data_IF_057160525396
#
_entry.id   IF_057160525396
#
_cell.length_a   1.000
_cell.length_b   1.000
_cell.length_c   1.000
_cell.angle_alpha   90.00
_cell.angle_beta   90.00
_cell.angle_gamma   90.00
#
_symmetry.space_group_name_H-M   'P 1'
#
loop_
_entity.id
_entity.type
_entity.pdbx_description
1 polymer ?
#
# COMPACT_ATOMS: atom_id res chain seq x y z
N UNK A 1 -8.36 -14.51 -17.24
CA UNK A 1 -9.67 -15.35 -16.50
C UNK A 1 -10.27 -14.11 -15.42
N UNK A 2 -11.21 -13.78 -16.12
CA UNK A 2 -12.14 -12.30 -16.02
C UNK A 2 -12.27 -12.07 -14.25
N UNK A 3 -12.32 -11.17 -13.94
CA UNK A 3 -12.72 -9.82 -13.31
C UNK A 3 -13.74 -10.68 -12.62
N UNK A 4 -14.63 -10.64 -11.09
CA UNK A 4 -15.45 -10.72 -10.41
C UNK A 4 -16.01 -9.45 -10.15
N UNK A 5 -16.64 -8.64 -10.60
CA UNK A 5 -17.05 -7.18 -9.70
C UNK A 5 -18.91 -7.72 -9.92
N UNK A 6 -19.47 -7.24 -8.78
CA UNK A 6 -20.70 -7.16 -8.18
C UNK A 6 -22.11 -8.24 -8.40
N UNK A 7 -22.54 -8.42 -7.48
CA UNK A 7 -23.92 -8.38 -7.20
C UNK A 7 -24.46 -8.55 -5.33
N UNK A 8 -25.24 -7.37 -5.29
CA UNK A 8 -26.50 -7.07 -4.50
C UNK A 8 -26.41 -5.89 -4.91
N UNK A 9 -28.14 -5.69 -5.48
CA UNK A 9 -29.16 -6.72 -4.88
C UNK A 9 -30.14 -5.90 -3.63
N UNK A 10 -31.21 -5.01 -4.49
CA UNK A 10 -32.75 -5.13 -4.35
C UNK A 10 -33.30 -3.95 -4.59
N UNK A 11 -34.71 -4.05 -5.38
CA UNK A 11 -35.65 -2.83 -5.67
C UNK A 11 -35.88 -2.35 -4.48
N UNK A 12 -36.06 -1.24 -4.71
CA UNK A 12 -37.57 -0.60 -4.06
C UNK A 12 -38.15 0.90 -5.57
N UNK A 13 -39.49 0.23 -5.95
CA UNK A 13 -40.51 1.03 -7.18
C UNK A 13 -41.02 2.08 -6.05
N UNK A 14 -40.91 3.42 -6.78
CA UNK A 14 -42.63 3.88 -6.80
C UNK A 14 -42.24 5.39 -7.58
N UNK A 15 -42.98 5.11 -8.94
CA UNK A 15 -43.80 6.11 -9.85
C UNK A 15 -44.71 6.97 -8.95
N UNK A 16 -44.24 8.38 -9.25
CA UNK A 16 -45.18 9.47 -8.75
C UNK A 16 -44.48 10.86 -9.51
N UNK A 17 -46.16 11.41 -10.33
CA UNK A 17 -45.43 12.50 -10.58
C UNK A 17 -45.90 14.00 -10.63
N UNK A 18 -44.89 14.52 -11.38
CA UNK A 18 -45.22 16.44 -10.89
C UNK A 18 -46.30 17.10 -10.38
N UNK A 19 -46.11 17.97 -10.28
CA UNK A 19 -46.38 19.59 -10.17
C UNK A 19 -47.13 20.77 -9.11
N UNK A 20 -45.90 21.60 -8.73
CA UNK A 20 -46.72 22.62 -8.62
C UNK A 20 -48.02 23.69 -6.73
N UNK A 21 -47.00 24.45 -6.42
CA UNK A 21 -47.46 24.88 -5.58
C UNK A 21 -46.69 26.15 -4.97
N UNK A 22 -47.48 27.52 -5.38
CA UNK A 22 -47.08 29.15 -5.19
C UNK A 22 -47.31 29.02 -3.65
N UNK A 23 -46.20 29.78 -3.08
CA UNK A 23 -46.75 30.96 -1.89
C UNK A 23 -45.98 30.40 -0.50
N UNK A 24 -45.77 31.58 0.06
CA UNK A 24 -45.46 32.99 0.20
C UNK A 24 -45.72 33.67 1.69
N UNK A 25 -44.66 34.27 1.69
CA UNK A 25 -44.57 35.11 3.41
C UNK A 25 -44.09 34.24 4.74
N UNK A 26 -43.08 35.08 5.37
CA UNK A 26 -43.31 35.76 6.77
C UNK A 26 -41.96 34.59 7.36
N UNK A 27 -41.32 35.86 7.79
CA UNK A 27 -40.15 35.32 8.73
C UNK A 27 -40.54 35.04 10.39
N UNK A 28 -39.45 34.73 11.06
CA UNK A 28 -38.53 34.92 12.14
C UNK A 28 -37.14 33.73 12.44
N UNK A 29 -36.47 35.22 12.78
CA UNK A 29 -35.07 34.51 13.43
C UNK A 29 -35.27 33.10 14.51
N UNK A 30 -34.50 32.04 14.19
CA UNK A 30 -34.01 31.00 15.64
C UNK A 30 -32.52 30.71 15.14
N UNK A 31 -31.83 31.54 15.66
CA UNK A 31 -30.17 31.14 15.31
C UNK A 31 -30.05 29.96 16.18
N UNK A 32 -29.10 28.73 15.23
CA UNK A 32 -28.86 27.79 15.42
C UNK A 32 -27.32 28.06 15.62
N UNK A 33 -26.13 28.60 16.10
CA UNK A 33 -24.75 28.60 16.37
C UNK A 33 -24.79 26.83 16.46
N UNK A 34 -24.97 26.21 15.42
CA UNK A 34 -24.02 24.77 15.35
C UNK A 34 -22.24 25.00 14.90
N UNK A 35 -21.63 25.80 15.88
CA UNK A 35 -20.41 25.73 15.91
C UNK A 35 -19.76 23.93 15.66
N UNK A 36 -19.77 23.75 14.89
CA UNK A 36 -18.51 22.72 14.59
C UNK A 36 -17.48 23.00 14.75
N UNK A 37 -16.65 22.42 15.63
CA UNK A 37 -15.37 22.75 16.06
C UNK A 37 -14.51 21.91 14.66
N UNK A 38 -14.63 22.61 13.81
CA UNK A 38 -13.81 21.91 12.65
C UNK A 38 -12.34 21.48 13.54
N UNK A 39 -12.05 20.35 14.04
CA UNK A 39 -10.54 20.07 14.63
C UNK A 39 -9.64 20.21 13.37
N UNK A 40 -8.61 21.06 13.56
CA UNK A 40 -7.65 21.05 12.72
C UNK A 40 -7.07 19.52 12.72
N UNK A 41 -7.06 18.94 11.42
CA UNK A 41 -6.37 17.78 11.18
C UNK A 41 -4.87 18.07 11.84
N UNK A 42 -4.55 17.22 12.99
CA UNK A 42 -3.49 17.88 13.73
C UNK A 42 -2.19 16.86 12.77
N UNK A 43 -1.22 17.38 12.06
CA UNK A 43 -0.65 16.67 11.33
C UNK A 43 0.20 15.36 12.09
N UNK A 44 0.71 14.03 11.59
CA UNK A 44 1.67 13.28 12.12
C UNK A 44 2.91 14.08 12.90
N UNK A 45 3.56 13.40 13.43
CA UNK A 45 4.72 13.48 13.90
C UNK A 45 6.02 13.54 13.25
N UNK A 46 6.08 13.80 12.14
CA UNK A 46 7.51 13.17 11.46
C UNK A 46 8.87 13.23 12.05
N UNK A 47 8.94 12.12 12.51
CA UNK A 47 10.36 11.62 13.18
C UNK A 47 11.43 11.04 12.51
N UNK A 48 11.46 10.91 11.40
CA UNK A 48 12.07 10.09 10.34
C UNK A 48 11.96 10.36 8.74
N UNK A 49 12.84 10.64 7.85
CA UNK A 49 12.60 10.68 6.30
C UNK A 49 11.01 9.73 5.82
N UNK A 50 10.28 10.86 5.15
CA UNK A 50 9.50 10.32 4.06
C UNK A 50 10.33 9.05 3.32
N UNK A 51 9.62 7.67 3.12
CA UNK A 51 10.14 7.40 2.20
C UNK A 51 9.01 6.71 1.49
N UNK A 52 9.57 5.53 0.40
CA UNK A 52 8.37 4.85 -0.53
C UNK A 52 8.17 3.47 0.14
N UNK A 53 6.81 3.41 -0.22
CA UNK A 53 6.50 1.75 -0.22
C UNK A 53 5.60 1.47 -1.66
N UNK A 54 6.60 0.91 -2.18
CA UNK A 54 6.65 0.10 -3.61
C UNK A 54 5.84 -1.14 -3.94
N UNK A 55 4.19 -1.22 -4.50
CA UNK A 55 4.05 -2.43 -4.88
C UNK A 55 5.14 -2.74 -5.90
N UNK A 56 5.66 -3.80 -6.12
CA UNK A 56 6.21 -4.10 -7.06
C UNK A 56 6.24 -5.36 -8.01
N UNK A 57 4.91 -5.73 -8.14
CA UNK A 57 4.12 -6.78 -8.30
C UNK A 57 4.75 -7.03 -9.79
N UNK A 58 5.46 -6.28 -10.78
CA UNK A 58 5.72 -7.09 -11.84
C UNK A 58 6.86 -8.12 -11.48
N UNK A 59 7.13 -8.98 -12.43
CA UNK A 59 7.91 -10.06 -12.34
C UNK A 59 9.44 -9.34 -12.37
N UNK A 60 10.67 -10.08 -11.81
CA UNK A 60 11.98 -9.58 -12.28
C UNK A 60 12.34 -10.03 -13.49
N UNK A 61 11.85 -10.90 -14.62
CA UNK A 61 12.19 -11.12 -15.57
C UNK A 61 10.93 -10.82 -16.43
N UNK A 62 10.94 -10.65 -17.65
CA UNK A 62 10.24 -10.20 -18.85
C UNK A 62 10.30 -11.20 -20.06
N UNK A 63 9.55 -11.55 -20.46
CA UNK A 63 9.77 -12.21 -21.40
C UNK A 63 9.31 -11.43 -23.21
N UNK A 64 9.81 -11.43 -24.06
CA UNK A 64 9.02 -11.06 -24.99
C UNK A 64 9.63 -11.23 -26.78
N UNK A 65 8.91 -11.14 -27.31
CA UNK A 65 8.65 -12.19 -29.12
C UNK A 65 8.24 -13.91 -28.86
N UNK A 66 7.93 -14.37 -29.75
CA UNK A 66 7.87 -15.47 -29.98
C UNK A 66 8.71 -16.38 -30.95
N UNK A 67 8.71 -17.94 -30.61
CA UNK A 67 9.61 -19.01 -31.27
C UNK A 67 10.79 -18.48 -31.49
N UNK A 68 11.81 -17.92 -32.25
CA UNK A 68 13.31 -18.34 -32.79
C UNK A 68 13.37 -16.77 -32.19
N UNK A 69 12.21 -16.03 -31.80
CA UNK A 69 12.60 -13.92 -31.22
C UNK A 69 12.56 -14.39 -29.92
N UNK A 70 12.00 -15.27 -29.30
CA UNK A 70 11.34 -15.19 -27.93
C UNK A 70 13.00 -15.03 -26.95
N UNK A 71 13.08 -14.00 -25.77
CA UNK A 71 14.39 -13.13 -25.19
C UNK A 71 13.34 -13.02 -23.80
N UNK A 72 14.45 -13.77 -22.99
CA UNK A 72 13.79 -13.22 -21.26
C UNK A 72 15.24 -12.27 -21.26
N UNK A 73 14.97 -11.24 -20.43
CA UNK A 73 15.90 -10.12 -19.89
C UNK A 73 15.24 -9.53 -18.46
N UNK A 74 16.10 -8.60 -17.79
CA UNK A 74 15.65 -8.12 -16.49
C UNK A 74 14.85 -7.07 -16.13
N UNK A 75 13.62 -7.00 -15.64
CA UNK A 75 12.56 -6.13 -16.00
C UNK A 75 12.89 -4.94 -15.23
N UNK A 76 12.79 -3.73 -16.13
CA UNK A 76 13.37 -2.52 -15.62
C UNK A 76 13.22 -2.13 -14.40
N UNK A 77 11.66 -2.22 -14.01
CA UNK A 77 10.89 -1.88 -12.74
C UNK A 77 12.21 -1.95 -11.90
N UNK A 78 12.80 -3.47 -11.78
CA UNK A 78 13.11 -3.52 -10.57
C UNK A 78 14.94 -3.13 -10.54
N UNK A 79 15.43 -2.72 -11.52
CA UNK A 79 16.69 -2.06 -11.67
C UNK A 79 16.49 -0.56 -11.09
N UNK A 80 15.14 0.00 -11.20
CA UNK A 80 14.83 1.02 -11.25
C UNK A 80 14.59 1.74 -9.95
N UNK A 81 14.01 1.11 -9.33
CA UNK A 81 13.91 1.02 -7.83
C UNK A 81 15.05 0.53 -7.34
N UNK A 82 15.89 -0.19 -7.86
CA UNK A 82 17.37 -0.10 -7.16
C UNK A 82 18.16 1.04 -7.13
N UNK A 83 17.95 1.75 -8.32
CA UNK A 83 18.77 2.59 -9.20
C UNK A 83 18.77 3.87 -8.08
N UNK A 84 17.70 4.33 -7.74
CA UNK A 84 17.16 5.00 -6.77
C UNK A 84 16.69 5.06 -5.39
N UNK A 85 17.18 3.84 -4.91
CA UNK A 85 17.01 3.50 -3.16
C UNK A 85 17.62 4.35 -2.43
N UNK A 86 19.47 4.39 -3.08
CA UNK A 86 19.89 5.51 -1.97
C UNK A 86 19.69 6.56 -1.66
N UNK A 87 18.29 7.55 -2.39
CA UNK A 87 18.48 8.84 -2.25
C UNK A 87 17.49 9.08 -1.38
N UNK A 88 16.47 7.68 -0.49
CA UNK A 88 15.14 7.56 0.00
C UNK A 88 15.02 6.54 1.28
N UNK A 89 14.03 6.48 2.14
CA UNK A 89 13.89 4.68 2.73
C UNK A 89 12.88 3.86 1.55
N UNK A 90 13.75 2.90 1.17
CA UNK A 90 12.45 2.38 0.04
C UNK A 90 12.51 0.90 0.55
N UNK A 91 10.93 0.78 0.57
CA UNK A 91 10.25 -0.69 0.86
C UNK A 91 9.95 -1.14 -0.34
N UNK A 92 10.27 -2.32 -0.94
CA UNK A 92 9.53 -3.13 -1.78
C UNK A 92 8.48 -4.29 -1.61
N UNK A 93 7.16 -4.51 -2.17
CA UNK A 93 6.45 -5.97 -1.60
C UNK A 93 6.29 -6.52 -2.87
N UNK A 94 6.81 -7.53 -2.96
CA UNK A 94 6.70 -8.84 -3.69
C UNK A 94 5.58 -9.40 -3.86
N UNK A 95 5.47 -9.95 -5.21
CA UNK A 95 3.80 -10.82 -4.93
C UNK A 95 4.12 -11.45 -6.27
N UNK A 96 4.88 -13.01 -6.01
CA UNK A 96 4.95 -14.07 -6.91
C UNK A 96 3.93 -14.71 -7.33
N UNK A 97 2.57 -14.51 -6.65
CA UNK A 97 1.35 -15.43 -7.07
C UNK A 97 0.48 -15.10 -6.31
N UNK A 98 -0.18 -13.96 -6.11
CA UNK A 98 -1.04 -13.23 -4.66
C UNK A 98 -1.01 -14.25 -3.53
N UNK A 99 0.57 -14.03 -3.17
CA UNK A 99 1.61 -15.36 -2.24
C UNK A 99 2.95 -15.99 -2.71
N UNK A 100 3.61 -16.42 -2.07
CA UNK A 100 4.80 -16.68 -2.26
C UNK A 100 4.74 -18.35 -3.17
N UNK A 101 5.11 -18.65 -4.17
CA UNK A 101 5.62 -20.07 -4.98
C UNK A 101 6.03 -21.02 -3.96
N UNK A 102 5.77 -21.90 -3.83
CA UNK A 102 6.17 -23.40 -3.29
C UNK A 102 7.41 -23.46 -3.23
N UNK A 103 8.09 -23.29 -2.20
CA UNK A 103 9.93 -24.30 -2.27
C UNK A 103 10.05 -25.41 -2.88
N UNK A 104 10.88 -25.14 -3.78
CA UNK A 104 11.17 -26.82 -4.22
C UNK A 104 12.93 -27.08 -4.68
N UNK A 105 13.02 -28.00 -4.68
CA UNK A 105 14.73 -28.66 -5.20
C UNK A 105 14.90 -29.31 -5.99
N UNK A 106 15.04 -28.53 -7.31
CA UNK A 106 15.96 -27.44 -7.37
C UNK A 106 14.87 -26.00 -7.62
N UNK A 107 15.22 -25.07 -7.33
CA UNK A 107 14.44 -23.96 -6.77
C UNK A 107 13.33 -23.31 -8.36
N UNK A 108 12.32 -23.71 -8.72
CA UNK A 108 11.59 -23.03 -10.42
C UNK A 108 12.26 -21.81 -10.73
N UNK A 109 12.26 -21.79 -11.70
CA UNK A 109 12.02 -20.82 -12.45
C UNK A 109 12.03 -19.16 -11.91
N UNK A 110 10.37 -19.24 -11.62
CA UNK A 110 10.21 -18.38 -10.79
C UNK A 110 10.55 -17.87 -9.49
N UNK A 111 10.82 -19.07 -8.65
CA UNK A 111 11.36 -19.07 -7.24
C UNK A 111 12.92 -18.01 -7.57
N UNK A 112 13.82 -18.69 -8.56
CA UNK A 112 15.17 -18.46 -8.74
C UNK A 112 15.31 -16.50 -9.38
N UNK A 113 14.67 -16.23 -9.77
CA UNK A 113 14.29 -15.07 -10.54
C UNK A 113 13.85 -13.76 -9.37
N UNK A 114 12.82 -14.18 -8.30
CA UNK A 114 12.31 -13.63 -7.48
C UNK A 114 13.74 -13.49 -6.21
N UNK A 115 14.48 -14.64 -6.24
CA UNK A 115 15.71 -14.54 -5.24
C UNK A 115 16.73 -13.60 -5.70
N UNK A 116 17.14 -13.94 -7.21
CA UNK A 116 17.95 -12.87 -7.81
C UNK A 116 17.61 -11.50 -7.54
N UNK A 117 15.93 -11.07 -8.18
CA UNK A 117 16.16 -9.73 -8.05
C UNK A 117 16.32 -9.35 -6.32
N UNK A 118 15.34 -9.85 -5.57
CA UNK A 118 15.80 -9.68 -3.72
C UNK A 118 17.51 -9.24 -3.64
N UNK A 119 18.05 -9.93 -4.30
CA UNK A 119 19.58 -9.60 -3.84
C UNK A 119 19.92 -8.47 -4.48
N UNK A 120 19.47 -8.15 -5.78
CA UNK A 120 19.66 -6.56 -6.34
C UNK A 120 19.16 -5.74 -5.46
N UNK A 121 17.93 -5.88 -4.93
CA UNK A 121 17.31 -4.78 -4.05
C UNK A 121 18.22 -5.07 -2.77
N UNK A 122 18.36 -5.57 -2.06
CA UNK A 122 18.97 -5.51 -0.80
C UNK A 122 20.02 -5.23 -1.13
N UNK A 123 20.99 -5.16 -2.25
CA UNK A 123 22.87 -4.92 -2.65
C UNK A 123 22.62 -3.37 -2.72
N UNK A 124 21.20 -2.73 -3.07
CA UNK A 124 21.01 -1.17 -3.23
C UNK A 124 20.54 -0.91 -1.60
N UNK A 125 20.28 -1.51 -0.39
CA UNK A 125 19.71 -0.93 0.43
C UNK A 125 18.34 -1.13 0.63
N UNK A 126 17.15 -1.69 -0.43
CA UNK A 126 15.69 -1.64 -0.77
C UNK A 126 15.17 -2.63 0.78
N UNK A 127 14.36 -2.39 2.08
CA UNK A 127 13.87 -3.70 2.52
C UNK A 127 12.55 -3.98 1.17
N UNK A 128 12.44 -5.45 1.68
CA UNK A 128 11.93 -6.36 0.40
C UNK A 128 10.32 -6.69 1.54
N UNK A 129 9.33 -6.89 1.13
CA UNK A 129 8.28 -7.56 1.98
C UNK A 129 7.62 -8.60 0.75
N UNK A 130 7.13 -10.02 1.58
CA UNK A 130 6.31 -10.85 1.01
C UNK A 130 4.88 -10.21 1.07
N UNK A 131 4.34 -10.30 -0.24
CA UNK A 131 2.40 -10.03 -0.06
C UNK A 131 2.15 -11.16 0.04
N UNK A 132 0.90 -11.29 1.44
CA UNK A 132 0.14 -12.39 1.76
C UNK A 132 -1.49 -11.41 1.63
N UNK A 133 -2.61 -12.42 0.82
CA UNK A 133 -3.72 -11.51 1.03
C UNK A 133 -4.66 -12.67 2.08
N UNK A 134 -4.67 -11.62 2.77
CA UNK A 134 -5.85 -12.27 3.82
C UNK A 134 -7.39 -12.02 3.86
N UNK A 135 -7.56 -11.54 3.24
CA UNK A 135 -9.39 -11.76 2.64
C UNK A 135 -10.52 -11.27 3.63
N UNK A 136 -10.01 -10.24 4.04
CA UNK A 136 -10.56 -8.94 5.11
C UNK A 136 -10.98 -10.37 6.38
N UNK A 137 -9.45 -11.20 6.53
CA UNK A 137 -9.96 -12.13 7.93
C UNK A 137 -10.50 -13.48 7.60
N UNK A 138 -11.44 -13.71 6.82
CA UNK A 138 -11.80 -14.90 5.79
C UNK A 138 -11.02 -16.05 5.88
N UNK A 139 -9.93 -15.74 5.30
CA UNK A 139 -8.59 -17.05 5.29
C UNK A 139 -8.43 -17.45 5.95
N UNK A 140 -8.46 -18.37 6.40
CA UNK A 140 -8.01 -19.44 7.52
C UNK A 140 -6.66 -18.45 7.67
N UNK A 141 -6.44 -19.20 8.80
CA UNK A 141 -4.95 -18.22 9.83
C UNK A 141 -3.83 -19.05 9.27
N UNK A 142 -4.42 -20.77 9.37
CA UNK A 142 -2.95 -21.78 9.07
C UNK A 142 -2.63 -21.45 7.40
N UNK A 143 -3.40 -21.10 6.53
CA UNK A 143 -3.03 -20.82 5.36
C UNK A 143 -1.85 -19.34 5.27
N UNK A 144 -2.28 -18.25 5.68
CA UNK A 144 -1.75 -17.00 5.77
C UNK A 144 -0.30 -17.47 6.78
N UNK A 145 -0.61 -18.30 7.68
CA UNK A 145 0.59 -18.69 8.34
C UNK A 145 1.98 -19.56 7.51
N UNK A 146 1.42 -20.52 6.44
CA UNK A 146 1.80 -21.26 5.26
C UNK A 146 2.96 -20.31 4.53
N UNK A 147 2.01 -19.38 4.09
CA UNK A 147 2.36 -18.20 2.77
C UNK A 147 3.57 -17.22 3.84
N UNK A 148 3.74 -16.86 5.01
CA UNK A 148 4.78 -16.20 5.35
C UNK A 148 5.87 -17.41 6.13
N UNK A 149 5.55 -18.35 6.19
CA UNK A 149 6.91 -19.67 6.47
C UNK A 149 7.72 -20.20 5.10
N UNK A 150 6.65 -20.37 3.98
CA UNK A 150 7.47 -19.97 2.37
C UNK A 150 8.36 -19.15 2.47
N UNK A 151 8.15 -18.17 2.19
CA UNK A 151 8.51 -16.28 2.37
C UNK A 151 9.89 -16.45 3.30
N UNK A 152 10.17 -17.01 4.37
CA UNK A 152 10.62 -17.31 5.33
C UNK A 152 11.74 -18.36 4.59
N UNK A 153 11.24 -19.33 4.42
CA UNK A 153 12.58 -20.87 3.88
C UNK A 153 12.73 -20.49 2.49
N UNK A 154 12.59 -19.60 1.48
CA UNK A 154 12.79 -19.70 0.53
C UNK A 154 13.15 -17.96 -0.57
N UNK A 155 12.83 -17.20 0.27
CA UNK A 155 13.03 -15.88 -0.82
C UNK A 155 13.75 -14.74 -0.01
N UNK A 156 14.33 -15.16 1.72
CA UNK A 156 15.24 -14.21 2.42
C UNK A 156 14.48 -12.66 2.45
N UNK A 157 13.58 -12.64 2.48
CA UNK A 157 12.69 -10.98 2.21
C UNK A 157 13.07 -10.56 3.85
N UNK A 158 12.73 -9.06 3.99
CA UNK A 158 13.12 -8.50 5.26
C UNK A 158 11.82 -8.44 6.32
N UNK A 159 10.48 -9.03 5.45
CA UNK A 159 9.19 -9.26 6.45
C UNK A 159 7.69 -9.41 5.18
N UNK A 160 6.92 -9.20 5.93
CA UNK A 160 5.43 -9.77 4.97
C UNK A 160 4.36 -8.46 5.19
N UNK A 161 3.67 -8.01 3.98
CA UNK A 161 2.81 -7.30 3.95
C UNK A 161 1.58 -8.19 3.89
N UNK A 162 0.62 -7.74 4.66
CA UNK A 162 -0.90 -8.13 4.10
C UNK A 162 -1.45 -7.63 3.55
N UNK A 163 -2.05 -8.09 3.03
CA UNK A 163 -3.40 -7.20 2.08
C UNK A 163 -4.94 -8.13 2.13
N UNK A 164 -6.04 -7.21 1.81
CA UNK A 164 -6.92 -7.49 2.09
C UNK A 164 -7.30 -7.21 3.44
N UNK A 165 -6.64 -6.37 3.90
CA UNK A 165 -6.88 -6.39 5.77
C UNK A 165 -8.33 -5.91 6.25
N UNK A 166 -9.38 -6.44 6.99
CA UNK A 166 -10.32 -5.78 7.48
C UNK A 166 -9.92 -4.95 8.73
N UNK A 167 -10.85 -3.62 8.47
CA UNK A 167 -10.70 -2.46 9.40
C UNK A 167 -11.58 -2.97 10.78
N UNK A 168 -12.02 -4.14 10.79
CA UNK A 168 -12.98 -4.18 11.72
C UNK A 168 -11.75 -5.02 13.34
N UNK A 169 -12.12 -3.98 14.36
CA UNK A 169 -11.29 -4.32 15.17
C UNK A 169 -11.51 -5.75 15.88
N UNK A 170 -12.68 -6.25 15.67
CA UNK A 170 -13.05 -7.96 16.22
C UNK A 170 -11.56 -9.15 15.62
N UNK A 171 -11.06 -8.31 14.31
CA UNK A 171 -10.42 -9.60 14.07
C UNK A 171 -8.82 -9.21 14.55
N UNK A 172 -8.61 -8.38 15.47
CA UNK A 172 -7.60 -7.90 15.61
C UNK A 172 -6.28 -8.73 16.61
N UNK A 173 -6.71 -10.40 17.51
CA UNK A 173 -6.34 -11.65 17.49
C UNK A 173 -6.08 -12.44 16.63
N UNK A 174 -6.42 -12.24 15.20
CA UNK A 174 -6.32 -13.06 13.72
C UNK A 174 -4.98 -12.64 13.36
N UNK A 175 -4.96 -11.24 12.56
CA UNK A 175 -3.54 -10.29 12.34
C UNK A 175 -2.55 -9.97 13.65
N UNK A 176 -2.78 -10.23 14.64
CA UNK A 176 -1.86 -10.24 15.60
C UNK A 176 -1.49 -11.47 15.42
N UNK A 177 -1.93 -12.73 15.41
CA UNK A 177 -1.16 -14.36 15.52
C UNK A 177 -0.58 -13.96 14.25
N UNK A 178 -1.01 -13.67 13.28
CA UNK A 178 -0.13 -13.65 11.88
C UNK A 178 1.05 -12.90 11.88
N UNK A 179 0.69 -11.48 12.37
CA UNK A 179 2.22 -10.43 12.84
C UNK A 179 3.14 -11.62 13.72
N UNK A 180 2.73 -12.35 14.31
CA UNK A 180 3.88 -12.92 15.50
C UNK A 180 4.61 -14.09 14.50
N UNK A 181 3.79 -14.70 14.02
CA UNK A 181 4.29 -15.80 12.66
C UNK A 181 5.50 -14.70 11.69
N UNK A 182 5.19 -13.53 11.44
CA UNK A 182 6.09 -13.17 10.81
C UNK A 182 7.04 -12.90 11.52
N UNK A 183 7.43 -11.85 12.97
CA UNK A 183 7.96 -11.91 13.54
C UNK A 183 9.49 -12.90 14.29
N UNK A 184 8.70 -13.98 14.22
CA UNK A 184 9.60 -15.39 14.79
C UNK A 184 9.50 -16.06 13.46
N UNK A 185 9.13 -15.81 12.54
CA UNK A 185 9.89 -16.89 11.02
C UNK A 185 11.05 -16.13 10.22
N UNK A 186 10.55 -14.75 10.36
CA UNK A 186 11.44 -14.53 9.25
C UNK A 186 12.26 -13.36 10.10
N UNK A 187 13.90 -13.80 9.62
CA UNK A 187 15.28 -13.32 10.28
C UNK A 187 15.67 -12.53 9.24
N UNK A 188 15.34 -11.41 9.03
CA UNK A 188 16.11 -10.37 7.67
C UNK A 188 17.81 -10.51 8.50
N UNK A 189 18.32 -10.36 7.11
CA UNK A 189 19.50 -10.28 7.44
C UNK A 189 20.84 -9.14 7.98
N UNK A 190 19.62 -8.08 7.72
CA UNK A 190 20.16 -6.77 8.50
C UNK A 190 20.58 -6.96 10.17
N UNK A 191 19.77 -8.40 11.34
CA UNK A 191 19.46 -8.54 12.13
C UNK A 191 18.45 -7.64 13.07
N UNK A 192 17.83 -6.97 12.15
CA UNK A 192 16.33 -6.07 12.58
C UNK A 192 15.43 -6.90 12.47
N UNK A 193 14.54 -6.35 13.53
CA UNK A 193 12.84 -7.36 13.88
C UNK A 193 12.18 -7.53 11.81
N UNK A 194 11.59 -8.58 11.96
CA UNK A 194 11.52 -8.44 10.43
C UNK A 194 10.12 -7.48 10.28
N UNK A 195 9.68 -6.85 9.25
CA UNK A 195 9.06 -5.66 9.30
C UNK A 195 7.60 -6.43 8.66
N UNK A 196 6.34 -5.75 9.79
CA UNK A 196 4.76 -6.30 9.36
C UNK A 196 4.41 -5.22 8.58
N UNK A 197 3.47 -5.20 7.26
CA UNK A 197 3.18 -4.22 6.89
C UNK A 197 1.75 -4.97 6.53
N UNK A 198 0.67 -3.73 6.61
CA UNK A 198 -0.90 -4.31 6.85
C UNK A 198 -1.51 -3.03 5.64
N UNK A 199 -2.63 -3.83 4.58
CA UNK A 199 -3.20 -3.13 4.44
C UNK A 199 -4.67 -3.12 4.02
N UNK A 200 -5.72 -2.28 5.14
CA UNK A 200 -6.57 -2.14 4.56
C UNK A 200 -7.72 -1.04 4.18
N UNK A 201 -5.96 -0.26 3.36
CA UNK A 201 -6.77 0.55 2.16
C UNK A 201 -7.72 2.23 2.54
N UNK A 202 -7.53 1.83 4.55
CA UNK A 202 -7.93 2.75 5.16
C UNK A 202 -7.78 2.94 5.90
N UNK A 203 -8.49 3.81 6.83
CA UNK A 203 -8.07 3.58 8.36
C UNK A 203 -8.34 2.59 9.04
N UNK A 204 -7.78 1.40 9.83
CA UNK A 204 -8.79 0.44 10.59
C UNK A 204 -8.68 1.07 11.96
N UNK A 205 -9.48 0.63 12.97
CA UNK A 205 -9.66 0.08 13.69
C UNK A 205 -8.24 0.22 14.91
N UNK A 206 -7.67 0.70 16.30
CA UNK A 206 -6.32 0.93 16.36
C UNK A 206 -5.97 -0.23 17.32
N UNK A 207 -6.84 -1.42 17.64
CA UNK A 207 -6.32 -2.51 17.91
C UNK A 207 -5.35 -3.40 16.63
N UNK A 208 -6.35 -2.65 15.32
CA UNK A 208 -5.81 -3.83 13.98
C UNK A 208 -4.25 -3.33 13.52
N UNK A 209 -4.44 -2.20 13.81
CA UNK A 209 -3.15 -0.90 13.22
C UNK A 209 -2.09 -1.11 14.09
N UNK A 210 -2.80 -1.21 15.92
CA UNK A 210 -1.27 -1.87 16.40
C UNK A 210 -0.20 -3.05 15.98
N UNK A 211 -0.99 -4.23 15.37
CA UNK A 211 -0.36 -5.59 15.19
C UNK A 211 0.92 -5.04 14.20
N UNK A 212 0.81 -4.06 13.31
CA UNK A 212 2.28 -3.53 12.60
C UNK A 212 2.75 -3.28 12.38
N UNK A 213 4.03 -2.12 11.48
CA UNK A 213 4.93 -1.46 11.67
C UNK A 213 3.93 -0.44 10.82
N UNK A 214 3.71 -0.74 9.65
CA UNK A 214 2.82 -0.10 8.44
C UNK A 214 1.78 0.06 8.34
N UNK A 215 1.05 0.53 8.12
CA UNK A 215 -0.28 0.83 7.67
C UNK A 215 -0.66 1.83 6.55
N UNK A 216 -1.10 0.71 5.62
CA UNK A 216 -1.67 1.77 4.01
C UNK A 216 -3.16 2.24 4.88
N UNK A 217 -3.11 3.64 5.08
CA UNK A 217 -4.60 3.82 5.19
C UNK A 217 -5.02 4.29 4.02
N UNK A 218 -4.72 4.18 3.15
CA UNK A 218 -5.09 4.75 1.76
C UNK A 218 -4.81 4.28 0.36
N UNK A 219 -5.73 3.62 0.13
CA UNK A 219 -5.39 2.98 -1.63
C UNK A 219 -6.66 3.43 -2.87
N UNK A 220 -6.53 4.91 -3.34
CA UNK A 220 -7.47 4.95 -4.55
C UNK A 220 -6.70 6.38 -5.17
N UNK A 221 -8.01 6.46 -6.45
CA UNK A 221 -7.57 7.43 -7.31
C UNK A 221 -7.53 9.33 -6.65
N UNK A 222 -8.70 8.52 -5.27
CA UNK A 222 -8.90 10.04 -4.91
C UNK A 222 -7.31 10.43 -4.33
N UNK A 223 -6.71 11.76 -4.60
CA UNK A 223 -5.87 12.32 -3.53
C UNK A 223 -5.82 12.84 -2.29
N UNK A 224 -7.49 13.17 -2.28
CA UNK A 224 -7.43 13.47 -0.63
C UNK A 224 -7.48 12.56 0.38
N UNK A 225 -6.07 13.35 1.54
CA UNK A 225 -6.02 12.38 2.50
C UNK A 225 -6.84 12.42 3.68
N UNK A 226 -7.24 11.27 4.20
CA UNK A 226 -8.92 11.63 5.07
C UNK A 226 -8.35 12.07 6.34
N UNK A 227 -9.07 12.25 6.92
CA UNK A 227 -8.30 12.81 8.81
C UNK A 227 -7.95 11.74 9.34
N UNK A 228 -7.14 11.73 9.78
CA UNK A 228 -6.77 10.50 11.20
C UNK A 228 -7.50 10.69 12.38
N UNK A 229 -8.07 9.11 12.50
CA UNK A 229 -8.64 9.27 13.86
C UNK A 229 -7.62 9.92 14.76
N UNK A 230 -8.45 10.38 16.02
CA UNK A 230 -7.19 10.92 16.87
C UNK A 230 -6.31 9.58 17.89
N UNK A 231 -7.22 8.66 17.96
CA UNK A 231 -6.45 7.10 18.38
C UNK A 231 -4.86 6.84 17.46
N UNK A 232 -5.21 7.40 16.46
CA UNK A 232 -3.75 7.19 15.30
C UNK A 232 -2.85 8.20 15.34
N UNK A 233 -3.65 9.48 15.62
CA UNK A 233 -2.64 10.52 15.46
C UNK A 233 -1.56 10.52 16.37
N UNK A 234 -1.59 9.71 17.14
CA UNK A 234 -0.26 9.82 18.43
C UNK A 234 0.81 8.90 17.48
N UNK A 235 0.44 8.24 16.26
CA UNK A 235 1.61 7.32 16.03
C UNK A 235 2.68 8.20 15.23
N UNK A 236 4.27 7.99 14.95
CA UNK A 236 5.03 8.57 14.50
C UNK A 236 4.25 8.16 12.55
N UNK A 237 5.00 9.20 12.03
CA UNK A 237 4.85 8.90 10.58
C UNK A 237 5.25 7.92 9.90
N UNK A 238 6.27 7.27 10.40
CA UNK A 238 6.68 5.63 9.66
C UNK A 238 5.69 4.58 9.64
N UNK A 239 4.42 5.05 10.85
CA UNK A 239 3.60 4.00 11.20
C UNK A 239 2.29 4.02 9.40
N UNK A 240 2.45 4.86 8.85
CA UNK A 240 1.31 5.23 7.97
C UNK A 240 2.14 5.07 6.62
N UNK A 241 1.68 5.00 5.74
CA UNK A 241 1.46 4.35 4.02
C UNK A 241 0.41 4.84 3.24
N UNK A 242 0.30 5.87 1.97
CA UNK A 242 -0.51 6.61 1.29
C UNK A 242 0.11 5.91 -0.44
N UNK A 243 -0.89 5.16 -0.73
CA UNK A 243 -1.08 4.46 -2.26
C UNK A 243 -1.68 4.91 -2.84
N UNK A 244 -1.48 5.85 -4.28
CA UNK A 244 -2.37 6.16 -5.04
C UNK A 244 -2.50 5.88 -6.50
N UNK A 245 -3.33 5.58 -6.76
CA UNK A 245 -3.40 4.77 -8.31
C UNK A 245 -4.34 5.40 -9.63
N UNK A 246 -3.97 4.99 -10.52
CA UNK A 246 -5.04 5.65 -11.95
C UNK A 246 -4.71 7.21 -12.13
N UNK A 247 -3.68 7.99 -11.52
CA UNK A 247 -3.21 8.97 -11.35
C UNK A 247 -3.28 9.84 -12.97
N UNK A 248 -3.77 9.95 -14.11
CA UNK A 248 -3.87 10.32 -15.50
C UNK A 248 -2.70 11.57 -15.75
N UNK A 249 -2.73 12.46 -14.40
CA UNK A 249 -1.95 13.38 -14.37
C UNK A 249 -0.81 13.64 -13.49
N UNK A 250 -0.26 12.61 -13.07
CA UNK A 250 0.51 12.55 -12.29
C UNK A 250 1.72 13.45 -12.29
N UNK A 251 2.66 13.52 -13.63
CA UNK A 251 3.38 14.32 -13.41
C UNK A 251 3.21 15.89 -13.26
N UNK A 252 1.71 15.95 -12.86
CA UNK A 252 1.43 17.96 -12.78
C UNK A 252 0.71 17.40 -11.48
N UNK A 253 0.60 16.58 -10.77
CA UNK A 253 0.13 16.70 -9.56
C UNK A 253 0.87 16.17 -8.03
N UNK A 254 1.85 15.47 -8.52
CA UNK A 254 2.78 14.59 -7.66
C UNK A 254 3.43 15.31 -7.04
N UNK A 255 4.01 16.52 -7.22
CA UNK A 255 4.77 17.66 -6.27
C UNK A 255 3.98 18.30 -5.79
N UNK A 256 2.93 18.66 -5.83
CA UNK A 256 2.38 19.48 -4.51
C UNK A 256 1.42 18.12 -3.30
N UNK A 257 0.95 17.03 -4.16
CA UNK A 257 0.71 15.70 -3.69
C UNK A 257 1.56 15.53 -2.54
N UNK A 258 2.33 15.57 -3.17
CA UNK A 258 3.66 14.27 -2.01
C UNK A 258 4.17 15.55 -1.36
N UNK A 259 4.56 17.06 -1.59
CA UNK A 259 4.48 18.05 -0.55
C UNK A 259 3.28 18.10 0.60
N UNK A 260 2.05 18.19 0.00
CA UNK A 260 0.85 17.79 1.24
C UNK A 260 0.73 17.02 2.21
N UNK A 261 1.71 15.67 1.96
CA UNK A 261 1.70 14.27 2.39
C UNK A 261 2.63 14.56 3.39
N UNK A 262 3.24 14.95 2.97
CA UNK A 262 4.98 15.43 4.04
C UNK A 262 4.42 16.48 5.01
N UNK A 263 3.44 17.62 4.50
CA UNK A 263 3.41 18.16 5.76
C UNK A 263 2.42 17.46 6.87
N UNK A 264 1.68 17.04 6.38
CA UNK A 264 0.84 16.28 7.07
C UNK A 264 1.00 14.76 8.01
N UNK A 265 2.43 14.77 7.19
CA UNK A 265 3.10 13.60 8.25
C UNK A 265 3.19 11.97 8.06
N UNK A 266 2.90 11.66 6.36
CA UNK A 266 3.05 10.63 5.91
C UNK A 266 4.12 10.29 5.70
N UNK A 267 4.69 8.47 6.18
CA UNK A 267 5.87 8.13 6.65
C UNK A 267 6.59 7.83 4.91
N UNK A 268 5.10 6.61 4.35
CA UNK A 268 5.40 6.27 2.94
C UNK A 268 4.74 6.54 2.30
N UNK A 269 4.98 7.22 0.69
CA UNK A 269 4.24 7.23 -0.34
C UNK A 269 4.19 6.49 -1.47
N UNK A 270 3.74 5.85 -2.16
CA UNK A 270 3.87 6.09 -3.64
C UNK A 270 2.76 6.04 -4.64
N UNK A 271 2.63 7.31 -6.01
CA UNK A 271 1.70 7.91 -6.53
C UNK A 271 2.41 6.99 -8.18
N UNK A 272 1.43 6.47 -8.80
CA UNK A 272 0.72 6.02 -9.90
C UNK A 272 -0.33 5.71 -10.80
N UNK A 273 0.19 6.33 -11.98
CA UNK A 273 -0.57 6.32 -13.29
C UNK A 273 -0.98 5.27 -13.63
N UNK A 274 -0.68 3.83 -13.65
CA UNK A 274 -1.07 3.24 -13.56
C UNK A 274 -2.43 2.68 -13.15
N UNK A 275 -3.14 1.66 -13.42
CA UNK A 275 -4.22 1.16 -13.19
C UNK A 275 -5.68 1.40 -13.87
N UNK A 276 -5.56 2.41 -14.39
CA UNK A 276 -7.32 2.59 -16.08
C UNK A 276 -6.67 0.96 -16.71
N UNK A 277 -7.57 0.28 -15.99
CA UNK A 277 -8.20 -0.62 -16.49
C UNK A 277 -7.79 -2.33 -16.29
N UNK A 278 -6.42 -1.81 -16.20
CA UNK A 278 -5.43 -2.97 -15.19
C UNK A 278 -4.92 -2.86 -14.43
N UNK A 279 -4.42 -3.92 -13.59
CA UNK A 279 -3.41 -3.94 -12.17
C UNK A 279 -2.38 -2.92 -12.17
N UNK A 280 -2.83 -2.00 -11.27
CA UNK A 280 -2.12 -0.61 -11.06
C UNK A 280 -0.12 -0.95 -10.51
N UNK A 281 -0.15 -1.90 -9.70
CA UNK A 281 0.93 -2.58 -9.89
C UNK A 281 1.85 -3.45 -10.21
N UNK A 282 1.10 -3.91 -11.69
CA UNK A 282 1.92 -4.53 -12.23
C UNK A 282 2.92 -3.89 -12.90
N UNK A 283 2.91 -2.91 -12.95
CA UNK A 283 4.28 -1.93 -13.69
C UNK A 283 4.41 -0.58 -12.47
N UNK A 284 5.57 -0.25 -12.57
CA UNK A 284 6.07 0.75 -11.84
C UNK A 284 5.92 2.14 -12.35
N UNK A 285 5.60 2.76 -11.63
CA UNK A 285 5.07 4.40 -12.08
C UNK A 285 6.40 4.96 -12.85
N UNK A 286 5.80 5.99 -14.01
CA UNK A 286 6.22 6.05 -15.22
C UNK A 286 7.04 7.44 -14.22
N UNK A 287 6.37 8.08 -12.99
CA UNK A 287 7.13 9.10 -12.65
C UNK A 287 7.61 8.67 -11.73
N UNK A 288 8.05 7.57 -11.67
CA UNK A 288 9.02 7.05 -10.08
C UNK A 288 10.05 7.29 -9.62
N UNK A 289 10.97 8.01 -11.12
CA UNK A 289 12.07 8.60 -10.42
C UNK A 289 12.17 10.26 -10.16
N UNK A 290 11.20 10.86 -10.76
CA UNK A 290 10.60 12.20 -10.25
C UNK A 290 10.17 12.36 -9.32
N UNK A 291 9.31 11.20 -8.61
CA UNK A 291 9.05 10.82 -7.05
C UNK A 291 9.71 11.22 -5.80
N UNK A 292 11.08 10.13 -6.37
CA UNK A 292 12.25 10.03 -5.51
C UNK A 292 12.73 11.59 -5.62
N UNK A 293 12.90 12.16 -6.59
CA UNK A 293 13.45 12.96 -6.49
C UNK A 293 12.78 14.21 -5.44
N UNK A 294 11.61 14.26 -5.45
CA UNK A 294 10.71 15.31 -5.02
C UNK A 294 11.09 15.18 -3.26
N UNK A 295 10.78 13.66 -2.98
CA UNK A 295 10.55 13.27 -1.67
C UNK A 295 12.46 13.54 -0.88
N UNK A 296 13.32 13.42 -2.08
CA UNK A 296 15.01 13.40 -0.98
C UNK A 296 14.84 14.99 -0.81
N UNK A 297 14.12 16.02 -1.86
CA UNK A 297 14.14 17.34 -1.87
C UNK A 297 13.59 17.55 -0.57
N UNK A 298 12.12 17.09 0.08
CA UNK A 298 11.40 17.47 0.82
C UNK A 298 12.52 16.79 2.27
N UNK A 299 12.77 15.87 2.32
CA UNK A 299 13.56 14.92 3.41
C UNK A 299 14.91 16.34 3.51
N UNK A 300 15.03 16.56 2.77
CA UNK A 300 16.39 17.61 2.80
C UNK A 300 16.21 19.12 3.18
N UNK A 301 14.77 19.67 2.95
CA UNK A 301 14.48 20.71 3.23
C UNK A 301 13.83 21.02 4.73
N UNK A 302 15.18 20.80 5.70
CA UNK A 302 14.77 20.47 6.95
C UNK A 302 13.97 21.88 7.50
N UNK A 303 12.83 21.69 8.51
CA UNK A 303 12.46 22.67 9.39
C UNK A 303 13.10 23.49 9.67
#
# INVERSE_FOLDING_TARGET
MLKNLRHAGLWIGLTGLLLSGCGGGGGTSASADSATTGATPVALKRTTPMGVLVPLYGYPLVSSGSGATYTTSENPAWTEVAANAAAVPTVAIINPQNGPVVCTTPPSATLSAFTQGIGQLHAAGVKVLGYVHTSYGSRALSLVQQDVQTYAQCYGVDGVFFDEVSNKGSLASYYAAAAATVRKDIQPGSGQAALVAINPGTYPDLSIAQTADITVMHESADLNLPAAPASLASYPSAKFAYLALGISNLTQTQAETLSSLYQQGVGYVYLTDQGSGNDPWAKLSTSYPAQIQIIQALNQSKN
#
